data_IF_693390176033
#
_entry.id   IF_693390176033
#
_cell.length_a   1.000
_cell.length_b   1.000
_cell.length_c   1.000
_cell.angle_alpha   90.00
_cell.angle_beta   90.00
_cell.angle_gamma   90.00
#
_symmetry.space_group_name_H-M   'P 1'
#
loop_
_entity.id
_entity.type
_entity.pdbx_description
1 polymer ?
#
# COMPACT_ATOMS: atom_id res chain seq x y z
N UNK A 1 -15.86 -20.37 10.03
CA UNK A 1 -16.32 -20.08 10.37
C UNK A 1 -16.51 -18.48 11.28
N UNK A 2 -16.76 -17.40 11.08
CA UNK A 2 -16.57 -16.13 11.12
C UNK A 2 -17.35 -15.35 11.79
N UNK A 3 -17.30 -14.59 11.85
CA UNK A 3 -18.22 -13.30 12.37
C UNK A 3 -19.46 -13.12 11.79
N UNK A 4 -19.34 -12.60 10.76
CA UNK A 4 -20.42 -13.02 9.46
C UNK A 4 -21.27 -11.27 9.67
N UNK A 5 -20.86 -10.43 10.02
CA UNK A 5 -21.69 -9.36 10.41
C UNK A 5 -22.26 -8.34 8.90
N UNK A 6 -20.80 -8.74 8.17
CA UNK A 6 -20.75 -7.87 6.24
C UNK A 6 -21.00 -9.04 5.69
N UNK A 7 -21.17 -8.59 4.66
CA UNK A 7 -21.30 -9.53 3.39
C UNK A 7 -20.85 -8.77 2.42
N UNK A 8 -19.12 -9.01 2.17
CA UNK A 8 -18.81 -8.06 1.08
C UNK A 8 -18.89 -8.33 -0.34
N UNK A 9 -18.89 -8.24 -1.31
CA UNK A 9 -18.98 -8.20 -2.46
C UNK A 9 -17.92 -9.05 -3.20
N UNK A 10 -18.46 -10.18 -3.64
CA UNK A 10 -17.92 -11.33 -4.47
C UNK A 10 -17.22 -10.46 -5.79
N UNK A 11 -15.71 -10.67 -5.81
CA UNK A 11 -14.66 -9.75 -7.16
C UNK A 11 -13.92 -11.20 -7.85
N UNK A 12 -13.53 -12.54 -6.97
CA UNK A 12 -13.15 -13.11 -7.84
C UNK A 12 -13.30 -14.52 -7.16
N UNK A 13 -13.18 -16.04 -7.58
CA UNK A 13 -12.76 -17.00 -7.00
C UNK A 13 -11.83 -17.23 -5.61
N UNK A 14 -12.20 -17.55 -4.48
CA UNK A 14 -10.70 -17.37 -3.70
C UNK A 14 -10.32 -18.68 -3.37
N UNK A 15 -10.48 -19.67 -3.87
CA UNK A 15 -9.34 -21.13 -4.48
C UNK A 15 -10.17 -21.60 -5.32
N UNK A 16 -9.20 -22.35 -5.96
CA UNK A 16 -9.24 -22.99 -7.35
C UNK A 16 -9.36 -25.17 -7.04
N UNK A 17 -9.96 -25.19 -5.56
CA UNK A 17 -10.19 -26.35 -4.84
C UNK A 17 -11.45 -26.32 -4.11
N UNK A 18 -11.59 -25.12 -3.44
CA UNK A 18 -13.12 -25.14 -2.65
C UNK A 18 -14.02 -24.56 -3.56
N UNK A 19 -15.04 -24.67 -3.72
CA UNK A 19 -16.49 -24.26 -4.71
C UNK A 19 -16.98 -23.58 -3.58
N UNK A 20 -16.95 -22.18 -3.97
CA UNK A 20 -17.85 -21.21 -3.46
C UNK A 20 -16.76 -20.18 -2.19
N UNK A 21 -16.05 -20.59 -1.94
CA UNK A 21 -15.20 -19.47 -1.47
C UNK A 21 -14.53 -18.32 -1.80
N UNK A 22 -15.03 -17.47 -1.41
CA UNK A 22 -14.78 -15.80 -1.81
C UNK A 22 -13.70 -15.48 -0.47
N UNK A 23 -13.17 -14.00 -0.61
CA UNK A 23 -11.92 -13.63 0.23
C UNK A 23 -12.03 -12.75 -0.22
N UNK A 24 -11.55 -11.59 0.60
CA UNK A 24 -11.67 -9.67 1.09
C UNK A 24 -10.81 -9.50 0.18
N UNK A 25 -10.99 -9.89 -0.80
CA UNK A 25 -9.24 -9.27 -2.02
C UNK A 25 -9.07 -7.76 -2.41
N UNK A 26 -10.12 -7.15 -1.86
CA UNK A 26 -10.12 -5.64 -2.24
C UNK A 26 -9.26 -5.41 -0.96
N UNK A 27 -9.85 -5.85 -0.22
CA UNK A 27 -9.67 -5.72 1.49
C UNK A 27 -8.33 -5.41 1.39
N UNK A 28 -7.62 -6.89 1.23
CA UNK A 28 -6.22 -7.21 1.10
C UNK A 28 -5.02 -6.62 -0.14
N UNK A 29 -5.62 -5.89 -0.83
CA UNK A 29 -4.88 -5.28 -1.77
C UNK A 29 -4.82 -4.02 -1.05
N UNK A 30 -5.57 -3.48 -0.56
CA UNK A 30 -5.67 -1.77 0.33
C UNK A 30 -4.48 -2.12 1.29
N UNK A 31 -4.67 -2.86 2.40
CA UNK A 31 -3.87 -3.29 3.21
C UNK A 31 -1.94 -3.34 2.66
N UNK A 32 -1.98 -4.06 1.80
CA UNK A 32 -0.72 -3.91 0.87
C UNK A 32 -0.49 -2.96 0.19
N UNK A 33 -0.95 -1.93 -0.20
CA UNK A 33 -1.01 -0.81 -0.21
C UNK A 33 -0.50 0.47 0.63
N UNK A 34 -1.02 0.42 1.70
CA UNK A 34 -0.79 0.76 3.02
C UNK A 34 0.29 0.50 3.66
N UNK A 35 0.87 -0.82 3.72
CA UNK A 35 2.06 -1.04 3.86
C UNK A 35 2.61 -0.20 3.13
N UNK A 36 2.72 -0.21 1.79
CA UNK A 36 3.96 0.31 0.98
C UNK A 36 4.14 1.79 0.95
N UNK A 37 3.01 2.35 1.07
CA UNK A 37 2.93 3.83 1.67
C UNK A 37 3.77 3.88 3.00
N UNK A 38 3.68 3.25 3.96
CA UNK A 38 4.36 3.47 5.41
C UNK A 38 5.90 3.45 5.25
N UNK A 39 6.15 2.17 4.48
CA UNK A 39 7.60 2.13 4.09
C UNK A 39 8.26 3.34 3.14
N UNK A 40 7.24 3.43 2.27
CA UNK A 40 7.89 4.56 1.53
C UNK A 40 8.12 6.24 2.17
N UNK A 41 7.36 6.04 3.29
CA UNK A 41 6.85 7.36 4.43
C UNK A 41 8.39 7.49 4.90
N UNK A 42 8.95 6.60 5.53
CA UNK A 42 9.79 6.36 6.09
C UNK A 42 11.04 6.72 5.31
N UNK A 43 11.11 6.02 3.74
CA UNK A 43 12.36 6.68 3.08
C UNK A 43 12.38 7.60 2.65
N UNK A 44 11.56 8.82 2.40
CA UNK A 44 11.21 10.04 2.47
C UNK A 44 12.07 10.78 3.68
N UNK A 45 11.44 10.18 5.30
CA UNK A 45 11.89 10.64 6.14
C UNK A 45 13.71 10.85 5.97
N UNK A 46 13.86 9.55 5.93
CA UNK A 46 15.92 9.54 5.72
C UNK A 46 16.20 9.88 4.50
N UNK A 47 15.87 10.38 3.24
CA UNK A 47 16.60 11.10 2.39
C UNK A 47 16.57 12.61 2.59
N UNK A 48 15.05 13.16 3.50
CA UNK A 48 15.12 14.70 4.64
C UNK A 48 15.92 14.41 5.06
N UNK A 49 16.31 13.94 6.30
CA UNK A 49 17.33 13.86 7.27
C UNK A 49 18.99 14.49 6.42
N UNK A 50 18.98 13.77 5.30
CA UNK A 50 20.22 13.67 4.74
C UNK A 50 20.71 14.46 4.22
N UNK A 51 20.15 15.96 4.05
CA UNK A 51 20.94 17.22 3.36
C UNK A 51 21.86 17.51 3.91
N UNK A 52 22.68 18.20 3.20
CA UNK A 52 24.18 18.37 3.32
C UNK A 52 24.43 20.10 3.23
N UNK A 53 24.79 20.67 4.27
CA UNK A 53 24.74 22.34 3.78
C UNK A 53 24.01 22.96 3.03
N UNK A 54 24.39 23.49 1.65
CA UNK A 54 23.57 24.54 1.22
C UNK A 54 22.28 23.51 0.39
N UNK A 55 22.14 22.21 0.14
CA UNK A 55 21.26 21.33 -0.60
C UNK A 55 21.27 20.10 -0.24
N UNK A 56 19.71 19.42 -0.34
CA UNK A 56 19.63 18.33 -0.39
C UNK A 56 19.39 17.72 -1.98
N UNK A 57 20.72 16.44 -1.65
CA UNK A 57 20.79 15.98 -3.11
C UNK A 57 20.13 14.59 -3.61
N UNK A 58 18.90 14.36 -2.32
CA UNK A 58 17.94 13.11 -2.29
C UNK A 58 16.78 13.44 -2.83
N UNK A 59 16.71 14.66 -3.30
CA UNK A 59 15.31 15.08 -3.93
C UNK A 59 14.72 14.19 -4.87
N UNK A 60 15.31 13.34 -6.08
CA UNK A 60 14.88 12.16 -6.68
C UNK A 60 14.33 11.12 -6.09
N UNK A 61 14.73 10.55 -4.91
CA UNK A 61 14.21 9.44 -4.14
C UNK A 61 12.96 10.05 -3.58
N UNK A 62 12.81 11.19 -3.31
CA UNK A 62 11.69 12.14 -2.07
C UNK A 62 10.91 11.75 -3.00
N UNK A 63 10.66 12.99 -4.47
CA UNK A 63 10.31 12.88 -5.53
C UNK A 63 9.05 11.43 -5.62
N UNK A 64 10.22 10.79 -6.07
CA UNK A 64 9.60 9.34 -6.51
C UNK A 64 8.61 9.01 -5.64
N UNK A 65 8.76 8.99 -4.52
CA UNK A 65 8.14 8.19 -3.97
C UNK A 65 6.85 8.97 -3.45
N UNK A 66 6.71 9.97 -2.98
CA UNK A 66 5.92 11.11 -3.07
C UNK A 66 5.16 10.58 -3.91
N UNK A 67 5.57 10.62 -5.48
CA UNK A 67 4.29 11.00 -6.33
C UNK A 67 4.00 9.23 -6.41
N UNK A 68 4.55 8.32 -6.31
CA UNK A 68 4.18 6.80 -6.38
C UNK A 68 3.40 6.68 -5.03
N UNK A 69 3.32 7.28 -4.03
CA UNK A 69 2.21 7.18 -3.00
C UNK A 69 0.92 7.80 -3.59
N UNK A 70 0.80 8.93 -4.12
CA UNK A 70 -0.39 9.44 -4.76
C UNK A 70 -0.95 8.43 -5.44
N UNK A 71 0.07 7.66 -6.52
CA UNK A 71 -1.05 7.22 -7.33
C UNK A 71 -1.43 5.91 -6.72
N UNK A 72 -0.86 5.56 -5.94
CA UNK A 72 -1.68 4.09 -4.88
C UNK A 72 -2.55 4.68 -3.93
N UNK A 73 -2.86 5.56 -3.52
CA UNK A 73 -4.12 6.05 -2.82
C UNK A 73 -5.33 6.56 -3.78
N UNK A 74 -5.15 6.68 -4.65
CA UNK A 74 -6.13 7.69 -5.23
C UNK A 74 -7.31 6.30 -6.18
#
# INVERSE_FOLDING_TARGET
>A
CGIGELKLPARQPGSSIMPGKVNPVIAEVLNQVCYQVIGNDLTITLAVENGQFELNVMEPVLAYNLFNNLCYLK
#
